data_IF_670316384390
#
_entry.id   IF_670316384390
#
_cell.length_a   1.000
_cell.length_b   1.000
_cell.length_c   1.000
_cell.angle_alpha   90.00
_cell.angle_beta   90.00
_cell.angle_gamma   90.00
#
_symmetry.space_group_name_H-M   'P 1'
#
loop_
_entity.id
_entity.type
_entity.pdbx_description
1 polymer ?
#
# COMPACT_ATOMS: atom_id res chain seq x y z
N UNK A 1 -6.08 9.99 15.35
CA UNK A 1 -4.45 8.82 14.28
C UNK A 1 -5.36 8.31 13.32
N UNK A 2 -4.97 8.17 12.63
CA UNK A 2 -5.46 6.52 11.39
C UNK A 2 -3.84 6.06 10.91
N UNK A 3 -4.53 5.08 10.73
CA UNK A 3 -3.43 3.53 10.27
C UNK A 3 -3.87 3.44 8.82
N UNK A 4 -3.25 2.84 7.62
CA UNK A 4 -4.10 2.90 6.59
C UNK A 4 -2.96 1.63 5.73
N UNK A 5 -3.72 0.58 5.76
CA UNK A 5 -2.83 -0.41 4.91
C UNK A 5 -3.17 -0.99 3.72
N UNK A 6 -2.14 -0.75 2.45
CA UNK A 6 -3.04 -1.29 1.09
C UNK A 6 -1.81 -1.91 0.59
N UNK A 7 -2.32 -2.17 -0.82
CA UNK A 7 -1.20 -2.48 -1.47
C UNK A 7 -0.91 -1.84 -2.92
N UNK A 8 0.37 -0.61 -2.53
CA UNK A 8 0.54 0.17 -4.09
C UNK A 8 0.62 -0.10 -4.86
N UNK A 9 0.03 0.47 -5.57
CA UNK A 9 -0.05 0.60 -7.14
C UNK A 9 0.81 0.28 -7.92
N UNK A 10 1.65 1.04 -7.77
CA UNK A 10 2.85 0.95 -8.33
C UNK A 10 3.43 -0.09 -8.43
N UNK A 11 3.75 -0.67 -7.49
CA UNK A 11 4.71 -1.75 -7.14
C UNK A 11 4.28 -3.24 -8.25
N UNK A 12 5.25 -4.02 -8.55
CA UNK A 12 4.97 -4.99 -9.33
C UNK A 12 3.76 -5.93 -8.83
N UNK A 13 2.96 -6.44 -7.05
CA UNK A 13 2.32 -7.05 -7.11
C UNK A 13 0.44 -6.05 -7.32
N UNK A 14 1.07 -4.88 -7.25
CA UNK A 14 0.04 -4.15 -7.30
C UNK A 14 -0.59 -3.56 -8.54
N UNK A 15 0.50 -3.60 -9.95
CA UNK A 15 -0.15 -3.50 -11.55
C UNK A 15 -0.44 -5.26 -11.52
N UNK A 16 -0.20 -6.51 -10.99
CA UNK A 16 -0.52 -7.47 -11.69
C UNK A 16 -2.02 -8.13 -10.97
N UNK A 17 -2.23 -6.98 -9.35
CA UNK A 17 -3.36 -6.80 -9.50
C UNK A 17 -4.76 -6.57 -10.12
N UNK A 18 -4.10 -5.01 -10.49
CA UNK A 18 -5.36 -4.21 -11.73
C UNK A 18 -5.12 -5.05 -12.76
N UNK A 19 -4.43 -5.96 -13.40
CA UNK A 19 -4.23 -6.08 -14.41
C UNK A 19 -5.57 -7.40 -14.34
N UNK A 20 -5.17 -8.22 -13.45
CA UNK A 20 -6.06 -9.08 -12.98
C UNK A 20 -7.87 -8.84 -12.29
N UNK A 21 -7.65 -8.04 -12.20
CA UNK A 21 -9.37 -6.95 -11.39
C UNK A 21 -10.57 -7.48 -12.18
N UNK A 22 -10.60 -7.53 -13.36
CA UNK A 22 -11.90 -7.98 -13.73
C UNK A 22 -11.89 -9.33 -13.50
N UNK A 23 -10.98 -10.28 -13.23
CA UNK A 23 -11.32 -11.74 -13.30
C UNK A 23 -11.68 -12.38 -11.52
N UNK A 24 -10.94 -11.14 -10.86
CA UNK A 24 -11.03 -11.19 -9.33
C UNK A 24 -12.12 -10.89 -8.89
N UNK A 25 -12.67 -11.80 -8.01
CA UNK A 25 -14.10 -11.62 -7.07
C UNK A 25 -13.78 -10.56 -6.17
N UNK A 26 -12.57 -10.35 -5.53
CA UNK A 26 -12.18 -9.22 -4.54
C UNK A 26 -11.85 -7.87 -5.39
N UNK A 27 -11.19 -8.36 -6.28
CA UNK A 27 -10.63 -6.95 -6.82
C UNK A 27 -11.39 -6.18 -8.02
N UNK A 28 -12.35 -6.58 -8.67
CA UNK A 28 -13.04 -6.51 -9.52
C UNK A 28 -14.04 -4.76 -9.53
N UNK A 29 -13.86 -4.43 -7.98
CA UNK A 29 -14.56 -3.15 -7.78
C UNK A 29 -13.82 -2.27 -7.01
N UNK A 30 -12.61 -2.81 -6.82
CA UNK A 30 -11.43 -2.13 -6.09
C UNK A 30 -10.81 -0.91 -6.69
N UNK A 31 -10.26 0.09 -5.89
CA UNK A 31 -9.44 1.11 -6.36
C UNK A 31 -7.96 0.91 -5.84
N UNK A 32 -7.63 1.40 -6.63
CA UNK A 32 -5.99 1.23 -6.33
C UNK A 32 -5.26 2.62 -6.30
N UNK A 33 -4.58 2.33 -5.32
CA UNK A 33 -3.77 3.76 -4.90
C UNK A 33 -2.64 3.86 -4.89
N UNK A 34 -1.73 4.82 -4.97
CA UNK A 34 -0.27 4.94 -4.54
C UNK A 34 -0.38 5.50 -3.23
N UNK A 35 1.28 5.29 -2.78
CA UNK A 35 1.22 6.30 -1.41
C UNK A 35 0.88 8.09 -1.53
N UNK A 36 1.42 8.29 -2.98
CA UNK A 36 1.51 9.25 -3.07
C UNK A 36 0.15 10.36 -3.12
N UNK A 37 -0.90 9.76 -3.72
CA UNK A 37 -2.22 9.85 -4.16
C UNK A 37 -2.77 9.54 -2.11
N UNK A 38 -2.62 8.38 -1.52
CA UNK A 38 -3.31 8.78 -0.26
C UNK A 38 -2.92 9.60 0.77
N UNK A 39 -1.21 10.38 0.76
CA UNK A 39 -0.73 11.00 1.12
C UNK A 39 -1.41 12.79 0.59
N UNK A 40 -1.36 12.42 -0.74
CA UNK A 40 -2.13 14.14 -0.64
C UNK A 40 -3.31 14.07 -0.26
N UNK A 41 -4.33 13.15 -0.11
CA UNK A 41 -5.66 13.32 -0.05
C UNK A 41 -5.92 13.54 1.57
N UNK A 42 -5.03 12.76 2.36
CA UNK A 42 -4.93 13.14 3.91
C UNK A 42 -4.43 14.34 4.32
N UNK A 43 -3.35 15.02 3.25
CA UNK A 43 -3.08 16.19 3.76
C UNK A 43 -3.85 17.37 3.34
N UNK A 44 -5.04 16.78 2.14
CA UNK A 44 -6.26 18.13 2.28
C UNK A 44 -6.96 17.65 2.99
N UNK A 45 -7.38 16.40 3.69
CA UNK A 45 -8.02 16.21 4.85
C UNK A 45 -7.64 16.65 6.20
N UNK A 46 -6.34 17.29 6.29
CA UNK A 46 -5.72 17.82 7.84
C UNK A 46 -5.09 17.18 8.35
N UNK A 47 -4.61 16.00 7.84
CA UNK A 47 -2.83 14.92 8.56
C UNK A 47 -2.12 15.73 8.31
N UNK A 48 -1.31 15.29 9.21
CA UNK A 48 0.43 15.54 9.67
C UNK A 48 0.54 14.71 10.12
N UNK A 49 2.15 14.36 10.18
CA UNK A 49 3.13 13.43 11.11
C UNK A 49 2.95 12.29 10.76
N UNK A 50 3.44 12.25 9.24
CA UNK A 50 3.13 10.64 8.44
C UNK A 50 4.28 10.03 8.88
N UNK A 51 4.21 8.42 8.72
CA UNK A 51 5.25 7.62 9.42
C UNK A 51 4.71 6.81 7.89
N UNK A 52 5.86 6.31 7.85
CA UNK A 52 5.66 4.59 6.81
C UNK A 52 6.26 3.55 7.22
N UNK A 53 5.78 2.23 7.14
CA UNK A 53 6.49 0.73 6.96
C UNK A 53 6.10 -0.14 5.77
N UNK A 54 6.47 -1.07 5.17
CA UNK A 54 6.43 -1.87 4.32
C UNK A 54 6.89 -2.84 3.94
N UNK A 55 6.23 -3.98 3.35
CA UNK A 55 6.69 -5.76 3.17
C UNK A 55 6.34 -6.20 2.22
N UNK A 56 6.34 -7.22 2.07
CA UNK A 56 5.78 -7.97 0.60
C UNK A 56 7.22 -7.36 -0.72
N UNK A 57 8.83 -7.80 -0.02
CA UNK A 57 9.22 -7.37 -1.22
C UNK A 57 9.94 -8.32 -2.41
N UNK A 58 9.55 -9.76 -2.19
CA UNK A 58 9.53 -10.17 -3.28
C UNK A 58 8.35 -11.06 -3.69
N UNK A 59 8.10 -11.74 -4.50
CA UNK A 59 6.80 -12.22 -5.27
C UNK A 59 6.13 -13.77 -4.30
N UNK A 60 4.92 -13.21 -4.49
CA UNK A 60 4.08 -14.20 -3.28
C UNK A 60 4.59 -16.00 -3.16
N UNK A 61 4.71 -15.90 -4.44
CA UNK A 61 5.36 -17.53 -4.93
C UNK A 61 6.89 -17.99 -3.82
N UNK A 62 7.82 -16.80 -3.59
CA UNK A 62 8.88 -16.85 -3.24
C UNK A 62 8.81 -16.68 -1.90
N UNK A 63 8.03 -16.34 -0.95
CA UNK A 63 7.49 -15.85 0.47
C UNK A 63 7.37 -17.19 0.93
N UNK A 64 8.20 -18.12 1.55
CA UNK A 64 8.19 -19.17 2.41
C UNK A 64 8.44 -18.74 3.54
N UNK A 65 9.06 -17.54 4.29
CA UNK A 65 8.75 -16.92 5.76
C UNK A 65 8.47 -16.06 5.93
N UNK A 66 7.93 -15.27 7.20
CA UNK A 66 7.56 -13.79 7.00
C UNK A 66 8.76 -12.78 6.52
N UNK A 67 8.21 -11.81 6.01
CA UNK A 67 9.19 -10.64 5.68
C UNK A 67 9.24 -9.91 6.43
N UNK A 68 10.01 -9.62 7.37
CA UNK A 68 10.08 -8.22 8.65
C UNK A 68 10.26 -6.73 7.41
N UNK A 69 8.65 -6.23 8.24
CA UNK A 69 8.76 -4.89 7.32
C UNK A 69 9.99 -3.72 8.20
N UNK A 70 10.07 -3.22 6.82
CA UNK A 70 11.16 -1.94 7.35
C UNK A 70 10.60 -0.54 7.09
N UNK A 71 11.29 0.17 7.40
CA UNK A 71 10.90 1.81 7.24
C UNK A 71 10.60 2.02 6.12
N UNK A 72 9.69 3.20 5.72
CA UNK A 72 9.51 3.67 4.40
C UNK A 72 8.22 3.01 3.37
N UNK A 73 8.72 2.75 2.00
CA UNK A 73 7.53 2.58 0.86
C UNK A 73 8.25 2.75 -0.40
N UNK A 74 7.83 2.07 -1.30
CA UNK A 74 8.25 2.17 -2.62
C UNK A 74 9.03 0.73 -2.91
N UNK A 75 9.82 0.24 -2.21
CA UNK A 75 10.28 -1.29 -2.38
C UNK A 75 9.51 -2.34 -1.87
N UNK A 76 8.34 -2.32 -1.05
CA UNK A 76 7.76 -3.41 -0.56
C UNK A 76 6.25 -2.66 -1.35
N UNK A 77 5.58 -4.12 -2.08
CA UNK A 77 4.18 -4.13 -2.13
C UNK A 77 2.91 -3.92 -1.46
N UNK A 78 3.24 -4.68 -0.17
CA UNK A 78 1.80 -3.85 1.21
C UNK A 78 2.81 -2.94 1.80
N UNK A 79 1.76 -1.54 1.61
CA UNK A 79 2.46 -0.15 2.77
C UNK A 79 1.44 -0.15 3.87
N UNK A 80 2.12 0.68 4.93
CA UNK A 80 1.09 1.19 6.11
C UNK A 80 1.35 2.75 6.05
N UNK A 81 0.22 3.46 6.52
CA UNK A 81 0.77 4.59 6.46
C UNK A 81 -0.04 5.44 7.86
N UNK A 82 0.97 5.70 8.89
CA UNK A 82 0.39 6.40 9.89
C UNK A 82 0.45 7.80 10.03
N UNK A 83 -0.86 8.26 10.64
CA UNK A 83 -0.99 9.94 9.96
C UNK A 83 -1.56 10.17 11.52
N UNK A 84 -1.42 11.62 12.00
CA UNK A 84 -2.48 12.14 12.73
C UNK A 84 -3.11 13.53 12.03
N UNK A 85 -4.69 13.69 12.47
CA UNK A 85 -5.10 14.45 12.47
C UNK A 85 -4.64 15.93 13.47
N UNK A 86 -4.38 17.10 12.10
CA UNK A 86 -4.10 18.51 13.00
C UNK A 86 -5.67 19.15 14.19
#
# INVERSE_FOLDING_TARGET
RIIIGFVDKDTNLGKAYQECKNNNVFYKFAKFYSVEQIVFYLKKAGYVKFEFSQTIFKDLSEINEEEVATEGYGDGSFVVISAFKQ
#
